data_IF_376460116472
#
_entry.id   IF_376460116472
#
_cell.length_a   1.000
_cell.length_b   1.000
_cell.length_c   1.000
_cell.angle_alpha   90.00
_cell.angle_beta   90.00
_cell.angle_gamma   90.00
#
_symmetry.space_group_name_H-M   'P 1'
#
loop_
_entity.id
_entity.type
_entity.pdbx_description
1 polymer ?
#
# COMPACT_ATOMS: atom_id res chain seq x y z
N UNK A 1 29.03 -9.70 10.13
CA UNK A 1 27.71 -8.88 11.11
C UNK A 1 27.43 -7.84 10.71
N UNK A 2 26.64 -7.53 10.55
CA UNK A 2 25.51 -6.60 10.15
C UNK A 2 25.10 -5.25 10.86
N UNK A 3 25.77 -4.42 10.69
CA UNK A 3 25.75 -3.26 11.35
C UNK A 3 24.48 -3.01 11.33
N UNK A 4 23.88 -2.98 12.95
CA UNK A 4 22.68 -2.82 12.90
C UNK A 4 22.27 -0.81 13.15
N UNK A 5 21.90 -0.38 11.46
CA UNK A 5 21.35 0.70 11.76
C UNK A 5 20.34 0.74 12.51
N UNK A 6 21.07 2.07 13.03
CA UNK A 6 20.02 2.24 14.59
C UNK A 6 19.34 3.86 13.73
N UNK A 7 17.97 3.30 13.13
CA UNK A 7 16.83 4.42 12.89
C UNK A 7 16.53 4.79 13.79
N UNK A 8 16.69 6.22 14.09
CA UNK A 8 15.99 7.53 14.76
C UNK A 8 15.07 7.94 14.46
N UNK A 9 14.25 8.09 15.60
CA UNK A 9 12.56 8.18 15.61
C UNK A 9 11.66 7.88 15.57
N UNK A 10 10.32 7.88 15.27
CA UNK A 10 8.93 6.91 16.29
C UNK A 10 8.25 7.46 14.48
N UNK A 11 7.18 6.04 14.39
CA UNK A 11 6.14 5.65 12.92
C UNK A 11 5.06 5.72 14.12
N UNK A 12 4.21 5.75 13.57
CA UNK A 12 2.76 5.83 14.22
C UNK A 12 2.11 4.66 14.22
N UNK A 13 1.74 3.87 15.43
CA UNK A 13 1.29 2.19 15.25
C UNK A 13 0.97 1.83 14.42
N UNK A 14 -0.26 2.18 13.54
CA UNK A 14 -1.15 1.97 12.46
C UNK A 14 0.08 1.68 11.44
N UNK A 15 0.94 2.16 11.50
CA UNK A 15 1.77 0.99 10.21
C UNK A 15 2.48 -0.22 10.60
N UNK A 16 2.76 -0.38 12.05
CA UNK A 16 2.98 -1.96 12.88
C UNK A 16 1.65 -2.74 12.41
N UNK A 17 0.62 -2.15 12.73
CA UNK A 17 -0.88 -2.72 12.80
C UNK A 17 -0.89 -2.89 11.17
N UNK A 18 -0.75 -2.08 10.33
CA UNK A 18 -1.23 -2.36 8.57
C UNK A 18 -0.15 -3.44 8.29
N UNK A 19 1.10 -3.96 8.46
CA UNK A 19 2.09 -4.76 7.93
C UNK A 19 1.73 -5.82 8.54
N UNK A 20 1.02 -5.75 9.79
CA UNK A 20 0.86 -7.55 10.34
C UNK A 20 -0.49 -7.55 10.25
N UNK A 21 -1.56 -7.03 9.55
CA UNK A 21 -2.53 -7.59 9.27
C UNK A 21 -2.60 -7.74 7.90
N UNK A 22 -2.00 -7.33 7.31
CA UNK A 22 -1.46 -7.57 5.62
C UNK A 22 -1.30 -8.87 5.32
N UNK A 23 0.35 -9.22 6.70
CA UNK A 23 0.38 -10.48 6.63
C UNK A 23 -0.75 -11.76 7.43
N UNK A 24 -1.72 -11.43 8.06
CA UNK A 24 -2.14 -12.25 8.60
C UNK A 24 -3.26 -12.78 7.49
N UNK A 25 -3.35 -11.61 6.68
CA UNK A 25 -4.75 -11.59 5.51
C UNK A 25 -4.86 -12.68 4.38
N UNK A 26 -3.26 -12.10 4.16
CA UNK A 26 -3.02 -13.61 3.10
C UNK A 26 -1.93 -14.61 3.35
N UNK A 27 -2.05 -15.01 5.04
CA UNK A 27 -1.48 -16.41 5.58
C UNK A 27 -2.97 -17.08 5.86
N UNK A 28 -3.74 -16.30 5.86
CA UNK A 28 -5.50 -16.93 6.12
C UNK A 28 -6.46 -17.25 4.57
N UNK A 29 -6.19 -18.63 3.99
CA UNK A 29 -6.74 -18.87 3.32
C UNK A 29 -8.42 -18.28 2.86
N UNK A 30 -8.25 -18.08 1.83
CA UNK A 30 -9.53 -17.38 0.84
C UNK A 30 -11.22 -18.97 1.18
N UNK A 31 -10.63 -19.70 1.41
CA UNK A 31 -11.81 -21.13 1.04
C UNK A 31 -11.22 -21.30 2.48
N UNK A 32 -11.85 -21.59 3.45
CA UNK A 32 -12.12 -22.89 4.39
C UNK A 32 -12.35 -23.89 4.07
N UNK A 33 -12.50 -24.65 2.97
CA UNK A 33 -13.20 -26.29 2.66
C UNK A 33 -11.83 -26.48 1.93
N UNK A 34 -11.09 -25.66 1.35
CA UNK A 34 -9.68 -26.13 0.91
C UNK A 34 -8.43 -26.09 1.47
N UNK A 35 -9.00 -25.79 2.73
CA UNK A 35 -8.25 -26.47 3.92
C UNK A 35 -8.17 -27.97 4.91
N UNK A 36 -8.97 -28.72 4.34
CA UNK A 36 -9.76 -30.10 4.51
C UNK A 36 -9.20 -31.10 3.28
N UNK A 37 -8.70 -30.94 1.76
CA UNK A 37 -8.31 -31.50 0.85
C UNK A 37 -7.04 -31.67 0.62
N UNK A 38 -6.27 -30.79 1.18
CA UNK A 38 -4.98 -30.84 1.14
C UNK A 38 -3.64 -31.90 2.69
N UNK A 39 -2.62 -32.19 2.50
CA UNK A 39 -1.76 -32.89 3.56
C UNK A 39 -1.31 -31.93 4.53
N UNK A 40 -2.23 -30.94 5.12
CA UNK A 40 -1.63 -29.76 6.01
C UNK A 40 -1.19 -29.61 7.08
N UNK A 41 -1.27 -30.79 8.05
CA UNK A 41 -1.51 -31.08 9.26
C UNK A 41 0.06 -29.97 9.88
N UNK A 42 1.45 -30.02 9.37
CA UNK A 42 2.45 -29.30 9.59
C UNK A 42 2.38 -28.04 9.35
N UNK A 43 2.11 -27.28 7.68
CA UNK A 43 2.08 -26.14 7.33
C UNK A 43 0.96 -25.54 7.81
N UNK A 44 -0.10 -26.01 8.19
CA UNK A 44 -1.22 -25.39 8.90
C UNK A 44 -1.20 -25.24 10.60
N UNK A 45 -0.23 -25.90 10.91
CA UNK A 45 0.35 -25.61 12.60
C UNK A 45 1.40 -24.24 12.46
N UNK A 46 1.95 -24.55 11.72
CA UNK A 46 3.17 -23.35 11.45
C UNK A 46 2.72 -22.03 10.94
N UNK A 47 1.36 -22.22 10.27
CA UNK A 47 0.38 -21.10 9.78
C UNK A 47 -0.63 -20.27 10.85
N UNK A 48 -1.17 -20.93 11.83
CA UNK A 48 -1.60 -21.01 12.23
C UNK A 48 -1.10 -20.69 14.15
N UNK A 49 0.05 -20.94 14.56
CA UNK A 49 0.88 -20.44 15.31
C UNK A 49 0.94 -18.95 15.04
N UNK A 50 1.74 -18.72 13.99
CA UNK A 50 2.11 -17.55 13.46
C UNK A 50 0.58 -16.36 13.26
N UNK A 51 -0.13 -17.28 13.17
CA UNK A 51 -1.31 -16.59 13.21
C UNK A 51 -1.90 -15.77 14.47
N UNK A 52 -1.99 -16.57 15.54
CA UNK A 52 -1.94 -16.53 16.98
C UNK A 52 -0.90 -15.51 17.37
N UNK A 53 0.02 -15.03 17.18
CA UNK A 53 1.63 -14.84 17.72
C UNK A 53 1.10 -13.12 16.98
N UNK A 54 0.83 -13.31 16.03
CA UNK A 54 0.61 -12.00 14.99
C UNK A 54 -0.69 -11.49 15.71
N UNK A 55 -1.83 -12.30 16.01
CA UNK A 55 -3.14 -11.58 16.36
C UNK A 55 -2.61 -10.90 17.71
N UNK A 56 -2.30 -11.43 18.46
CA UNK A 56 -1.48 -11.49 19.97
C UNK A 56 -0.60 -9.78 20.08
N UNK A 57 -0.09 -9.69 18.88
CA UNK A 57 1.02 -8.53 18.20
C UNK A 57 0.29 -7.52 17.94
N UNK A 58 -0.60 -7.49 16.93
CA UNK A 58 -1.54 -6.62 16.78
C UNK A 58 -2.29 -6.33 17.98
N UNK A 59 -3.03 -6.72 18.58
CA UNK A 59 -3.73 -5.99 19.88
C UNK A 59 -2.97 -5.55 20.87
N UNK A 60 -1.73 -5.94 21.11
CA UNK A 60 -0.57 -5.16 21.86
C UNK A 60 -0.26 -3.73 21.23
N UNK A 61 -0.06 -3.70 20.08
CA UNK A 61 0.48 -1.99 18.96
C UNK A 61 -1.20 -1.52 19.06
N UNK A 62 -2.28 -2.17 19.00
CA UNK A 62 -3.36 -1.76 19.23
C UNK A 62 -4.06 -0.46 20.42
N UNK A 63 -3.30 -1.70 21.51
CA UNK A 63 -3.17 -0.94 23.05
C UNK A 63 -2.57 0.10 23.19
N UNK A 64 -1.34 0.42 22.49
CA UNK A 64 -0.56 1.17 22.47
C UNK A 64 -1.47 2.24 21.80
N UNK A 65 -1.55 3.48 22.75
CA UNK A 65 -2.24 4.75 21.97
C UNK A 65 -1.04 5.68 21.27
N UNK A 66 0.16 5.23 21.51
CA UNK A 66 1.66 6.09 20.88
C UNK A 66 2.16 5.73 19.63
N UNK A 67 3.05 5.97 19.13
CA UNK A 67 3.97 5.73 18.22
C UNK A 67 4.97 4.86 18.61
N UNK A 68 5.42 3.48 17.38
CA UNK A 68 6.40 2.81 17.54
C UNK A 68 7.80 3.22 17.79
N UNK A 69 8.77 2.82 17.79
CA UNK A 69 10.59 3.11 17.39
C UNK A 69 10.37 2.54 15.86
N UNK A 70 11.08 3.33 15.06
CA UNK A 70 11.37 2.91 13.89
C UNK A 70 12.30 1.86 13.66
N UNK A 71 12.99 1.52 14.29
CA UNK A 71 13.92 0.08 15.03
C UNK A 71 13.32 -1.14 15.01
N UNK A 72 11.69 -0.70 15.62
CA UNK A 72 10.87 -1.90 15.78
C UNK A 72 9.79 -1.90 14.77
N UNK A 73 9.87 -1.06 13.74
CA UNK A 73 8.87 -1.18 12.39
C UNK A 73 9.75 -1.39 11.53
N UNK A 74 11.49 -1.50 11.39
CA UNK A 74 12.31 -1.63 10.59
C UNK A 74 12.67 -3.36 10.77
N UNK A 75 12.12 -3.72 11.80
CA UNK A 75 12.53 -5.29 12.22
C UNK A 75 11.40 -5.69 11.47
N UNK A 76 10.19 -5.69 11.46
CA UNK A 76 9.07 -6.23 11.03
C UNK A 76 8.87 -5.88 9.41
N UNK A 77 10.05 -4.85 8.77
CA UNK A 77 9.70 -4.91 7.20
C UNK A 77 10.92 -6.05 6.81
N UNK A 78 12.30 -5.78 8.13
CA UNK A 78 12.74 -6.95 7.88
C UNK A 78 12.64 -8.41 7.25
N UNK A 79 11.67 -8.47 8.52
CA UNK A 79 11.02 -9.97 8.94
C UNK A 79 10.37 -10.59 7.47
N UNK A 80 9.41 -9.76 7.07
CA UNK A 80 8.26 -9.82 5.89
C UNK A 80 9.08 -9.81 4.30
N UNK A 81 10.31 -9.28 4.78
CA UNK A 81 10.68 -9.19 3.45
C UNK A 81 11.38 -10.34 2.90
N UNK A 82 11.92 -11.11 3.65
CA UNK A 82 12.28 -12.84 3.83
C UNK A 82 11.35 -13.75 2.90
N UNK A 83 10.03 -13.39 3.00
CA UNK A 83 8.97 -13.95 2.37
C UNK A 83 8.91 -13.84 0.96
N UNK A 84 8.30 -14.99 0.09
CA UNK A 84 8.36 -14.74 -1.54
C UNK A 84 7.04 -13.84 -1.64
N UNK A 85 6.46 -13.65 -0.72
CA UNK A 85 4.43 -12.62 -1.23
C UNK A 85 5.39 -11.44 -0.43
N UNK A 86 6.43 -11.14 -0.37
CA UNK A 86 6.56 -9.69 0.46
C UNK A 86 5.64 -8.70 -0.02
N UNK A 87 6.51 -8.47 -1.70
CA UNK A 87 5.91 -7.46 -2.32
C UNK A 87 3.81 -7.23 -2.24
N UNK A 88 3.30 -8.18 -1.97
CA UNK A 88 1.97 -8.30 -1.86
C UNK A 88 1.44 -7.80 -0.59
N UNK A 89 2.24 -8.27 0.49
CA UNK A 89 2.04 -7.92 2.26
C UNK A 89 2.36 -6.29 1.88
N UNK A 90 3.23 -6.16 1.53
CA UNK A 90 3.65 -4.95 1.55
C UNK A 90 3.05 -3.97 0.46
N UNK A 91 2.82 -4.07 -0.18
CA UNK A 91 1.68 -3.06 -1.01
C UNK A 91 -0.07 -3.30 -0.89
N UNK A 92 -0.37 -4.19 -0.07
CA UNK A 92 -2.10 -4.21 0.70
C UNK A 92 -1.37 -3.31 2.40
N UNK A 93 -0.33 -3.25 3.23
CA UNK A 93 -0.15 -2.90 4.11
C UNK A 93 -0.12 -1.41 3.87
N UNK A 94 0.45 -0.80 2.63
CA UNK A 94 0.32 0.51 1.99
C UNK A 94 -0.80 0.80 1.84
N UNK A 95 -1.92 0.25 1.07
CA UNK A 95 -3.16 0.59 1.09
C UNK A 95 -4.17 0.65 2.33
N UNK A 96 -3.84 -0.26 3.35
CA UNK A 96 -4.15 0.21 4.31
C UNK A 96 -3.95 1.09 5.54
N UNK A 97 -2.56 1.85 5.18
CA UNK A 97 -1.85 2.69 5.95
C UNK A 97 -2.82 4.05 5.24
N UNK A 98 -2.92 4.21 4.04
CA UNK A 98 -3.74 5.03 3.49
C UNK A 98 -5.31 5.47 3.55
N UNK A 99 -5.86 4.30 3.52
CA UNK A 99 -6.86 4.07 4.20
C UNK A 99 -7.40 4.31 5.86
N UNK A 100 -6.49 4.10 6.37
CA UNK A 100 -6.74 4.60 7.51
C UNK A 100 -6.61 6.10 7.94
N UNK A 101 -5.36 6.44 7.42
CA UNK A 101 -5.30 7.95 7.59
C UNK A 101 -6.50 9.02 7.03
N UNK A 102 -7.24 8.00 5.54
CA UNK A 102 -8.42 8.78 4.76
C UNK A 102 -9.88 8.78 5.61
N UNK A 103 -10.11 7.38 6.41
CA UNK A 103 -11.15 7.03 7.89
C UNK A 103 -11.57 8.66 8.42
N UNK A 104 -10.04 8.62 8.97
CA UNK A 104 -10.39 9.77 9.71
C UNK A 104 -10.60 11.09 9.74
N UNK A 105 -10.74 11.16 8.09
CA UNK A 105 -11.11 12.58 8.05
C UNK A 105 -12.76 12.44 7.92
N UNK A 106 -13.17 13.46 8.47
CA UNK A 106 -14.66 14.59 8.21
C UNK A 106 -15.32 14.08 6.78
N UNK A 107 -16.87 13.80 7.15
CA UNK A 107 -17.19 13.88 5.65
C UNK A 107 -17.92 15.06 4.63
N UNK A 108 -17.70 16.25 5.06
CA UNK A 108 -17.19 16.93 4.66
C UNK A 108 -16.39 17.22 3.36
N UNK A 109 -15.43 16.95 3.72
CA UNK A 109 -13.82 16.80 2.85
C UNK A 109 -14.16 15.83 2.07
N UNK A 110 -14.81 14.78 2.03
CA UNK A 110 -14.90 13.59 1.46
C UNK A 110 -15.97 13.88 0.19
N UNK A 111 -16.98 15.03 0.41
CA UNK A 111 -18.15 15.81 -0.39
C UNK A 111 -17.49 16.44 -1.26
N UNK A 112 -16.24 17.18 -1.20
CA UNK A 112 -15.62 18.34 -1.66
C UNK A 112 -14.86 17.42 -2.22
N UNK A 113 -14.00 16.51 -2.65
CA UNK A 113 -13.43 15.55 -3.39
C UNK A 113 -14.10 15.10 -4.90
N UNK A 114 -15.20 15.56 -5.07
CA UNK A 114 -15.91 14.84 -5.49
C UNK A 114 -16.23 16.15 -6.89
N UNK A 115 -16.70 17.33 -6.48
CA UNK A 115 -17.27 18.49 -6.71
C UNK A 115 -15.23 19.39 -7.26
N UNK A 116 -14.34 18.73 -7.27
CA UNK A 116 -12.87 19.32 -7.46
C UNK A 116 -12.60 18.86 -8.60
N UNK A 117 -12.05 19.58 -9.47
CA UNK A 117 -11.37 19.78 -10.78
C UNK A 117 -10.17 18.42 -10.63
N UNK A 118 -10.15 17.52 -11.54
CA UNK A 118 -8.76 16.65 -11.82
C UNK A 118 -7.51 17.27 -10.88
N UNK A 119 -7.03 18.45 -11.63
CA UNK A 119 -5.62 18.95 -11.49
C UNK A 119 -5.68 19.15 -9.70
N UNK A 120 -6.33 19.86 -9.18
CA UNK A 120 -6.75 20.15 -7.73
C UNK A 120 -6.98 18.75 -6.68
N UNK A 121 -7.93 17.77 -7.63
CA UNK A 121 -7.40 16.98 -6.99
C UNK A 121 -6.28 16.04 -6.75
N UNK A 122 -5.33 15.71 -8.34
CA UNK A 122 -4.32 15.80 -8.06
C UNK A 122 -3.28 15.59 -6.80
N UNK A 123 -3.05 17.41 -7.17
CA UNK A 123 -2.50 17.78 -6.39
C UNK A 123 -3.05 17.48 -4.50
N UNK A 124 -3.91 17.80 -4.18
CA UNK A 124 -4.12 17.20 -3.12
C UNK A 124 -3.75 15.58 -2.65
N UNK A 125 -3.65 14.99 -3.53
CA UNK A 125 -3.19 13.23 -3.45
C UNK A 125 -1.94 13.25 -2.93
N UNK A 126 -1.02 14.21 -4.00
CA UNK A 126 0.08 13.90 -3.62
C UNK A 126 0.74 15.22 -2.61
N UNK A 127 0.11 15.90 -1.66
CA UNK A 127 0.32 16.28 -0.35
C UNK A 127 -0.12 15.46 0.29
N UNK A 128 -0.78 14.32 0.36
CA UNK A 128 -1.15 13.18 0.98
C UNK A 128 -0.35 12.35 1.09
N UNK A 129 0.20 11.76 -0.22
CA UNK A 129 1.22 10.67 -0.46
C UNK A 129 2.46 11.31 0.67
N UNK A 130 2.82 12.89 0.21
CA UNK A 130 4.18 13.75 0.75
C UNK A 130 3.83 13.07 2.37
N UNK A 131 2.78 13.88 3.17
CA UNK A 131 2.20 13.44 4.67
C UNK A 131 2.86 12.40 4.96
N UNK A 132 2.19 11.33 4.38
CA UNK A 132 2.01 10.11 5.01
C UNK A 132 3.26 8.86 4.87
N UNK A 133 4.20 9.44 3.58
CA UNK A 133 5.35 9.07 3.61
C UNK A 133 5.99 9.64 4.26
N UNK A 134 5.85 10.83 4.79
CA UNK A 134 6.71 11.23 6.47
C UNK A 134 6.51 10.88 7.46
N UNK A 135 5.53 9.94 7.65
CA UNK A 135 5.03 9.43 8.80
C UNK A 135 5.61 7.69 8.85
N UNK A 136 5.58 7.84 7.72
CA UNK A 136 6.06 5.90 7.75
C UNK A 136 7.53 6.11 7.49
N UNK A 137 8.47 6.88 6.73
CA UNK A 137 9.89 7.17 6.97
C UNK A 137 10.56 8.58 7.78
N UNK A 138 10.23 8.14 9.43
CA UNK A 138 10.77 9.76 9.87
C UNK A 138 12.85 10.24 9.78
N UNK A 139 12.98 11.07 9.41
CA UNK A 139 14.17 11.92 8.87
C UNK A 139 14.23 11.60 7.06
N UNK A 140 13.38 10.84 6.29
CA UNK A 140 13.76 10.61 4.76
C UNK A 140 13.16 12.39 4.40
N UNK A 141 14.35 12.38 3.32
CA UNK A 141 13.88 13.62 2.80
C UNK A 141 13.28 13.39 1.62
N UNK A 142 12.02 14.22 1.44
CA UNK A 142 10.74 13.52 0.50
C UNK A 142 10.66 14.56 -0.56
N UNK A 143 10.39 14.68 -1.40
CA UNK A 143 10.37 16.00 -2.66
C UNK A 143 9.45 15.00 -3.52
N UNK A 144 8.46 15.79 -3.87
CA UNK A 144 7.14 15.90 -5.16
C UNK A 144 7.50 16.66 -6.08
N UNK A 145 7.63 15.88 -7.22
CA UNK A 145 7.69 16.60 -8.55
C UNK A 145 6.52 16.59 -9.50
N UNK A 146 5.70 17.71 -8.82
CA UNK A 146 4.16 17.50 -9.37
C UNK A 146 4.20 17.79 -10.89
N UNK A 147 4.83 18.42 -11.99
CA UNK A 147 4.69 18.55 -12.80
C UNK A 147 5.03 17.08 -14.09
N UNK A 148 5.80 16.12 -13.34
CA UNK A 148 6.24 14.84 -13.91
C UNK A 148 5.52 13.90 -12.68
N UNK A 149 5.01 13.73 -11.74
CA UNK A 149 3.76 12.98 -11.30
C UNK A 149 4.83 12.40 -10.11
N UNK A 150 6.04 12.58 -9.64
CA UNK A 150 7.45 11.71 -9.34
C UNK A 150 7.24 11.62 -7.78
N UNK A 151 7.30 10.59 -6.98
CA UNK A 151 7.63 10.99 -5.76
C UNK A 151 9.32 10.53 -5.64
N UNK A 152 10.35 11.21 -4.60
CA UNK A 152 11.61 11.10 -4.78
C UNK A 152 11.83 11.14 -2.93
N UNK A 153 12.46 9.76 -2.66
CA UNK A 153 12.29 9.98 -1.26
C UNK A 153 14.39 8.94 -0.84
N UNK A 154 14.40 9.99 -0.11
CA UNK A 154 15.99 9.49 0.22
C UNK A 154 16.10 9.13 1.55
N UNK A 155 16.47 8.02 1.80
CA UNK A 155 17.09 7.55 3.89
C UNK A 155 15.67 6.99 3.75
N UNK A 156 14.86 6.28 2.44
CA UNK A 156 13.71 5.33 3.24
C UNK A 156 13.59 4.32 4.33
N UNK A 157 13.23 4.39 5.31
CA UNK A 157 12.73 3.47 6.61
C UNK A 157 12.56 1.97 5.60
N UNK A 158 11.75 2.36 4.57
CA UNK A 158 11.07 0.64 3.71
C UNK A 158 12.28 0.37 2.71
N UNK A 159 13.07 1.33 2.19
CA UNK A 159 14.55 0.80 1.50
C UNK A 159 15.27 0.31 2.18
N UNK A 160 15.87 1.18 3.18
CA UNK A 160 17.01 0.28 3.88
C UNK A 160 16.74 -0.87 5.25
N UNK A 161 15.79 -1.11 5.45
CA UNK A 161 15.38 -2.47 6.17
C UNK A 161 14.97 -3.63 5.77
N UNK A 162 14.60 -3.21 4.30
CA UNK A 162 14.46 -4.36 3.58
C UNK A 162 15.38 -4.26 1.95
N UNK A 163 16.70 -5.23 2.01
CA UNK A 163 17.94 -5.03 1.36
C UNK A 163 17.63 -5.12 0.30
N UNK A 164 16.83 -6.02 -0.65
CA UNK A 164 15.77 -6.15 -1.77
C UNK A 164 15.00 -5.30 -2.26
N UNK A 165 15.13 -4.28 -1.29
CA UNK A 165 14.10 -3.35 -2.17
C UNK A 165 11.90 -3.62 -2.13
N UNK A 166 12.02 -4.74 -1.39
CA UNK A 166 10.46 -5.23 -1.47
C UNK A 166 10.10 -4.43 -0.53
N UNK A 167 10.50 -3.82 0.40
CA UNK A 167 9.73 -3.03 1.39
C UNK A 167 9.06 -1.94 0.65
N UNK A 168 9.69 -1.34 -0.65
CA UNK A 168 9.04 0.21 -1.07
C UNK A 168 7.83 -0.18 -1.60
N UNK A 169 7.52 -1.45 -2.15
CA UNK A 169 6.09 -1.85 -2.28
C UNK A 169 5.14 -1.16 -1.24
N UNK A 170 5.04 -0.88 -0.42
CA UNK A 170 4.26 -0.72 0.88
C UNK A 170 3.91 1.13 0.01
N UNK A 171 4.84 2.00 -0.31
CA UNK A 171 4.90 2.82 -0.72
C UNK A 171 3.95 3.28 -2.57
N UNK A 172 3.86 1.78 -3.16
CA UNK A 172 3.61 1.83 -4.19
C UNK A 172 1.63 1.84 -3.82
N UNK A 173 1.11 0.41 -2.65
CA UNK A 173 0.34 0.75 -2.29
C UNK A 173 -0.74 1.59 -1.87
N UNK A 174 0.08 2.44 -1.01
CA UNK A 174 -0.19 3.69 -0.46
C UNK A 174 -0.19 4.57 -1.60
N UNK A 175 0.44 5.12 -2.57
CA UNK A 175 0.08 6.42 -3.62
C UNK A 175 -0.89 5.81 -4.72
N UNK A 176 -1.24 4.03 -4.44
CA UNK A 176 -2.36 3.92 -5.60
C UNK A 176 -3.70 4.05 -4.71
N UNK A 177 -3.46 3.59 -3.65
CA UNK A 177 -5.03 3.58 -2.57
C UNK A 177 -5.37 5.65 -2.37
N UNK A 178 -4.26 6.26 -1.99
CA UNK A 178 -4.60 7.91 -2.15
C UNK A 178 -5.26 8.32 -3.49
N UNK A 179 -4.29 7.89 -4.77
CA UNK A 179 -4.86 8.12 -5.90
C UNK A 179 -6.12 8.11 -6.20
N UNK A 180 -6.52 6.76 -5.66
CA UNK A 180 -8.19 6.34 -5.86
C UNK A 180 -9.01 7.24 -5.03
N UNK A 181 -8.83 7.09 -3.89
CA UNK A 181 -9.49 8.08 -2.66
C UNK A 181 -9.73 9.51 -3.15
N UNK A 182 -8.83 9.98 -3.92
CA UNK A 182 -8.94 11.51 -4.56
C UNK A 182 -9.57 11.65 -5.94
N UNK A 183 -9.78 10.18 -6.76
CA UNK A 183 -10.31 10.41 -7.88
C UNK A 183 -9.36 10.83 -9.04
N UNK A 184 -8.55 10.71 -8.55
CA UNK A 184 -7.49 11.68 -9.40
C UNK A 184 -6.85 11.92 -10.76
N UNK A 185 -7.48 10.40 -11.26
CA UNK A 185 -7.22 9.56 -12.06
C UNK A 185 -6.88 7.89 -12.01
N UNK A 186 -6.76 6.94 -12.80
CA UNK A 186 -6.35 5.85 -12.53
C UNK A 186 -5.30 5.85 -13.23
N UNK A 187 -3.96 5.66 -12.48
CA UNK A 187 -3.08 5.88 -12.52
C UNK A 187 -2.05 4.85 -12.31
N UNK A 188 -1.20 3.95 -12.94
CA UNK A 188 0.11 2.87 -12.84
C UNK A 188 1.05 3.70 -12.24
N UNK A 189 1.02 2.88 -10.91
CA UNK A 189 2.47 3.04 -9.86
C UNK A 189 3.24 2.77 -10.40
N UNK A 190 4.70 3.28 -10.90
CA UNK A 190 5.99 2.79 -11.57
C UNK A 190 7.17 3.07 -10.15
N UNK A 191 7.51 2.19 -9.49
CA UNK A 191 8.96 2.37 -8.88
C UNK A 191 9.80 2.12 -10.08
N UNK A 192 10.55 3.38 -10.51
CA UNK A 192 12.21 3.77 -11.11
C UNK A 192 13.02 3.56 -10.59
N UNK A 193 13.61 4.11 -9.49
CA UNK A 193 14.84 4.09 -8.90
C UNK A 193 14.78 3.59 -7.60
N UNK A 194 15.45 2.86 -7.08
CA UNK A 194 15.95 2.20 -5.42
C UNK A 194 16.66 1.94 -4.98
N UNK A 195 17.06 2.91 -3.84
CA UNK A 195 17.97 2.70 -2.63
C UNK A 195 18.64 1.52 -2.48
N UNK A 196 17.81 0.41 -2.22
CA UNK A 196 18.31 -0.42 -2.04
C UNK A 196 18.93 -1.25 -3.13
N UNK A 197 19.11 -1.16 -4.08
CA UNK A 197 19.61 -1.43 -5.69
C UNK A 197 20.47 -0.81 -6.10
N UNK A 198 21.15 -0.15 -4.95
CA UNK A 198 22.25 0.43 -5.74
C UNK A 198 22.11 2.25 -6.23
N UNK A 199 21.11 2.24 -5.75
CA UNK A 199 20.06 3.91 -6.19
C UNK A 199 21.10 4.96 -5.21
N UNK A 200 20.91 6.37 -5.69
CA UNK A 200 20.80 7.29 -4.48
C UNK A 200 19.88 7.45 -3.57
N UNK A 201 18.65 7.24 -4.02
CA UNK A 201 17.03 7.48 -4.12
C UNK A 201 16.36 6.60 -4.15
N UNK A 202 14.96 6.39 -3.88
CA UNK A 202 13.81 5.99 -3.96
C UNK A 202 12.67 6.50 -5.13
N UNK A 203 12.61 6.13 -5.85
CA UNK A 203 11.52 7.18 -6.87
C UNK A 203 10.58 6.48 -7.96
N UNK A 204 9.11 7.07 -6.89
CA UNK A 204 7.88 6.54 -8.17
C UNK A 204 7.42 7.33 -8.95
N UNK A 205 7.45 6.94 -10.17
CA UNK A 205 6.59 7.77 -10.92
C UNK A 205 4.86 7.11 -11.21
N UNK A 206 3.74 8.13 -11.67
CA UNK A 206 2.72 7.81 -12.17
C UNK A 206 2.54 8.00 -13.82
N UNK A 207 2.48 6.49 -13.93
CA UNK A 207 1.83 6.58 -15.85
C UNK A 207 0.66 6.86 -15.78
N UNK A 208 0.16 7.85 -16.48
CA UNK A 208 -1.08 8.42 -16.85
C UNK A 208 -1.42 7.21 -17.90
N UNK A 209 -2.66 6.25 -17.28
CA UNK A 209 -3.48 5.76 -18.59
C UNK A 209 -4.22 6.48 -19.64
N UNK A 210 -3.72 5.90 -20.69
CA UNK A 210 -4.66 6.84 -21.85
C UNK A 210 -6.11 6.75 -21.45
N UNK A 211 -6.93 7.49 -21.75
CA UNK A 211 -8.34 7.35 -21.52
C UNK A 211 -8.89 6.18 -22.36
N UNK A 212 -9.47 5.19 -21.30
CA UNK A 212 -10.26 3.45 -22.14
C UNK A 212 -10.98 4.31 -22.83
N UNK A 213 -10.78 4.66 -24.43
CA UNK A 213 -11.92 4.64 -25.82
C UNK A 213 -13.19 3.59 -25.83
N UNK A 214 -12.98 2.65 -25.05
CA UNK A 214 -13.75 1.65 -25.09
C UNK A 214 -15.09 1.63 -24.15
N UNK A 215 -15.52 2.63 -23.29
CA UNK A 215 -16.83 2.76 -22.66
C UNK A 215 -17.80 2.76 -23.42
N UNK A 216 -17.96 3.26 -24.84
CA UNK A 216 -19.14 3.57 -25.30
C UNK A 216 -19.58 2.47 -25.91
N UNK A 217 -19.39 1.39 -26.37
CA UNK A 217 -19.86 0.48 -27.51
C UNK A 217 -20.67 -0.16 -27.26
N UNK A 218 -21.40 0.00 -25.75
CA UNK A 218 -22.55 -0.96 -25.55
C UNK A 218 -23.67 -0.41 -25.53
N UNK A 219 -24.39 -0.05 -26.60
CA UNK A 219 -25.48 0.30 -27.10
C UNK A 219 -25.92 0.27 -28.29
N UNK A 220 -26.00 -1.17 -29.04
CA UNK A 220 -26.29 -1.01 -30.38
C UNK A 220 -27.98 -1.51 -30.30
N UNK A 221 -29.11 -0.95 -30.75
CA UNK A 221 -30.48 -1.28 -30.13
C UNK A 221 -30.77 -2.55 -31.15
N UNK A 222 -30.89 -3.50 -30.35
CA UNK A 222 -31.64 -5.02 -31.27
C UNK A 222 -32.66 -4.22 -32.16
N UNK A 223 -32.27 -4.38 -33.38
CA UNK A 223 -33.54 -4.36 -34.65
C UNK A 223 -34.16 -6.15 -34.56
N UNK A 224 -35.29 -6.06 -34.19
CA UNK A 224 -36.45 -6.68 -33.86
C UNK A 224 -36.87 -6.77 -34.99
N UNK A 225 -36.46 -7.71 -36.16
CA UNK A 225 -36.97 -7.84 -37.71
C UNK A 225 -38.54 -8.89 -37.30
N UNK A 226 -39.64 -8.17 -37.61
CA UNK A 226 -40.45 -8.60 -37.16
C UNK A 226 -40.82 -9.79 -39.11
N UNK A 227 -40.94 -11.00 -38.64
CA UNK A 227 -41.34 -12.12 -39.59
C UNK A 227 -42.77 -11.98 -39.42
N UNK A 228 -43.05 -11.65 -40.93
CA UNK A 228 -44.41 -11.19 -41.52
C UNK A 228 -44.21 -12.61 -41.84
N UNK A 229 -45.86 -13.36 -41.63
CA UNK A 229 -46.35 -14.45 -42.31
C UNK A 229 -46.85 -14.40 -43.36
N UNK A 230 -46.53 -15.75 -44.28
CA UNK A 230 -47.88 -16.55 -45.39
C UNK A 230 -47.30 -17.28 -45.02
#
# INVERSE_FOLDING_TARGET
>A
MSEHTSFSGSVPVGVAVALLASLRELDTPADPEALAESDLPLNLRRRLGLSTVVIDQIRRYEQRKSNVSATEVASLFELISRRVDANQIFEDAGQRIALEDYSGRRLLSKLGVRITPQRIRSYLAWNRVRKITRRISPGATIRVERKVHTLIVQHSLSATAAESGTGCSVINGMIRQVFADYRAGDSKVKHTTCEARLGDHCEWSLESMPPNKNKNSVNSPIHSDSVARD
#
